data_IF_550281488955
#
_entry.id   IF_550281488955
#
_cell.length_a   1.000
_cell.length_b   1.000
_cell.length_c   1.000
_cell.angle_alpha   90.00
_cell.angle_beta   90.00
_cell.angle_gamma   90.00
#
_symmetry.space_group_name_H-M   'P 1'
#
loop_
_entity.id
_entity.type
_entity.pdbx_description
1 polymer ?
#
# COMPACT_ATOMS: atom_id res chain seq x y z
N UNK A 1 -7.25 3.43 -11.17
CA UNK A 1 -7.42 3.77 -9.81
C UNK A 1 -8.53 4.70 -9.93
N UNK A 2 -7.99 6.42 -10.20
CA UNK A 2 -8.68 7.33 -9.52
C UNK A 2 -10.17 7.20 -10.42
N UNK A 3 -10.38 6.56 -11.62
CA UNK A 3 -11.27 6.36 -12.36
C UNK A 3 -12.43 6.00 -12.18
N UNK A 4 -11.89 4.13 -11.24
CA UNK A 4 -13.18 3.32 -10.55
C UNK A 4 -13.93 4.13 -9.34
N UNK A 5 -13.27 5.11 -8.78
CA UNK A 5 -13.65 5.89 -7.53
C UNK A 5 -14.73 6.86 -8.13
N UNK A 6 -14.59 7.65 -9.33
CA UNK A 6 -15.25 8.47 -9.91
C UNK A 6 -16.16 8.18 -9.99
N UNK A 7 -16.82 7.03 -10.81
CA UNK A 7 -18.55 6.20 -11.64
C UNK A 7 -19.22 6.17 -10.06
N UNK A 8 -18.62 6.02 -8.98
CA UNK A 8 -19.68 5.68 -7.76
C UNK A 8 -20.16 7.00 -7.14
N UNK A 9 -19.60 8.27 -7.42
CA UNK A 9 -19.90 9.55 -6.26
C UNK A 9 -19.12 8.29 -5.06
N UNK A 10 -18.29 8.03 -4.52
CA UNK A 10 -17.75 7.99 -2.98
C UNK A 10 -16.58 8.41 -2.94
N UNK A 11 -16.37 9.39 -4.07
CA UNK A 11 -15.17 9.88 -3.85
C UNK A 11 -14.72 11.04 -2.59
N UNK A 12 -15.85 11.58 -2.36
CA UNK A 12 -16.17 12.41 -0.83
C UNK A 12 -15.78 11.30 0.35
N UNK A 13 -16.38 10.30 0.50
CA UNK A 13 -16.00 9.60 1.07
C UNK A 13 -14.95 9.29 1.70
N UNK A 14 -14.14 8.50 0.61
CA UNK A 14 -12.39 7.87 0.53
C UNK A 14 -11.89 8.99 0.35
N UNK A 15 -11.90 10.04 -0.25
CA UNK A 15 -10.77 11.23 -0.36
C UNK A 15 -11.51 12.33 0.04
N UNK A 16 -11.44 12.49 1.41
CA UNK A 16 -11.76 13.97 2.01
C UNK A 16 -10.93 15.17 1.45
N UNK A 17 -11.10 16.22 1.30
CA UNK A 17 -10.63 17.45 0.87
C UNK A 17 -9.09 17.64 1.88
N UNK A 18 -9.29 17.42 3.04
CA UNK A 18 -8.15 17.88 4.17
C UNK A 18 -6.98 16.95 3.60
N UNK A 19 -7.51 15.56 3.43
CA UNK A 19 -6.54 14.71 3.25
C UNK A 19 -5.94 13.91 2.08
N UNK A 20 -6.55 14.55 0.69
CA UNK A 20 -6.58 14.34 -0.56
C UNK A 20 -5.04 14.57 -1.01
N UNK A 21 -4.11 15.86 -0.69
CA UNK A 21 -3.20 15.83 -0.93
C UNK A 21 -2.23 14.96 -0.59
N UNK A 22 -2.31 14.99 0.92
CA UNK A 22 -1.76 13.64 1.26
C UNK A 22 -1.89 12.01 0.39
N UNK A 23 -2.75 11.85 0.59
CA UNK A 23 -3.60 10.53 -0.44
C UNK A 23 -2.85 10.21 -1.86
N UNK A 24 -3.07 11.35 -2.29
CA UNK A 24 -2.35 11.36 -3.67
C UNK A 24 -0.75 11.24 -3.90
N UNK A 25 -0.50 12.10 -3.00
CA UNK A 25 1.00 12.21 -2.60
C UNK A 25 1.92 10.62 -2.51
N UNK A 26 0.98 9.85 -1.16
CA UNK A 26 1.87 8.70 -1.01
C UNK A 26 1.27 7.77 -2.20
N UNK A 27 -0.16 7.87 -3.17
CA UNK A 27 -0.13 6.79 -3.87
C UNK A 27 0.42 6.93 -5.71
N UNK A 28 0.97 8.29 -5.56
CA UNK A 28 2.21 8.42 -6.61
C UNK A 28 3.67 8.37 -6.05
N UNK A 29 3.94 8.12 -4.81
CA UNK A 29 5.36 7.48 -4.71
C UNK A 29 4.87 5.91 -5.09
N UNK A 30 4.05 5.64 -4.29
CA UNK A 30 3.66 3.69 -4.92
C UNK A 30 3.62 3.96 -6.13
N UNK A 31 3.19 4.30 -7.10
CA UNK A 31 3.11 3.94 -7.89
C UNK A 31 4.27 4.55 -8.70
N UNK A 32 5.13 5.16 -8.61
CA UNK A 32 6.76 5.70 -9.36
C UNK A 32 7.47 4.74 -8.84
N UNK A 33 8.14 5.15 -7.62
CA UNK A 33 9.44 4.77 -7.17
C UNK A 33 9.10 3.43 -6.34
N UNK A 34 8.21 2.92 -5.12
CA UNK A 34 7.52 1.83 -4.77
C UNK A 34 7.34 0.69 -6.25
N UNK A 35 6.82 0.92 -6.85
CA UNK A 35 5.98 -0.30 -7.68
C UNK A 35 7.69 -0.94 -8.93
N UNK A 36 8.68 0.63 -8.93
CA UNK A 36 9.95 0.41 -9.66
C UNK A 36 11.09 -0.47 -9.08
N UNK A 37 11.09 0.02 -7.36
CA UNK A 37 11.65 -0.74 -6.87
C UNK A 37 11.38 -2.71 -6.40
N UNK A 38 9.83 -2.59 -5.93
CA UNK A 38 9.07 -3.59 -5.77
C UNK A 38 9.57 -4.88 -7.51
N UNK A 39 9.34 -4.68 -7.95
CA UNK A 39 9.61 -5.15 -9.76
C UNK A 39 10.78 -5.82 -9.86
N UNK A 40 11.93 -4.49 -9.37
CA UNK A 40 13.45 -4.88 -9.02
C UNK A 40 13.67 -6.00 -8.51
N UNK A 41 12.87 -5.82 -7.03
CA UNK A 41 13.26 -7.19 -5.51
C UNK A 41 12.64 -8.18 -6.01
N UNK A 42 11.55 -8.19 -7.29
CA UNK A 42 10.88 -9.39 -7.68
C UNK A 42 11.82 -10.23 -8.80
N UNK A 43 12.47 -9.09 -10.21
CA UNK A 43 12.59 -9.78 -10.85
C UNK A 43 14.06 -10.02 -11.13
N UNK A 44 15.35 -8.91 -11.04
CA UNK A 44 16.11 -8.79 -11.21
C UNK A 44 17.01 -10.37 -10.46
N UNK A 45 18.29 -10.42 -11.50
CA UNK A 45 19.28 -11.22 -11.38
C UNK A 45 19.95 -10.98 -10.82
N UNK A 46 20.38 -9.63 -10.37
CA UNK A 46 21.51 -9.52 -9.49
C UNK A 46 21.26 -9.31 -7.95
N UNK A 47 21.98 -9.98 -7.48
CA UNK A 47 21.21 -9.93 -6.37
C UNK A 47 21.66 -8.57 -5.46
N UNK A 48 22.96 -7.59 -5.69
CA UNK A 48 23.37 -6.45 -4.96
C UNK A 48 22.02 -5.55 -5.68
N UNK A 49 21.40 -5.69 -6.88
CA UNK A 49 20.34 -4.90 -6.79
C UNK A 49 18.50 -5.39 -6.12
N UNK A 50 18.70 -6.53 -6.31
CA UNK A 50 17.96 -7.15 -5.57
C UNK A 50 17.79 -6.14 -4.02
N UNK A 51 18.66 -6.28 -3.21
CA UNK A 51 19.17 -5.96 -1.73
C UNK A 51 18.69 -4.43 -1.80
N UNK A 52 19.24 -3.47 -2.61
CA UNK A 52 19.13 -2.17 -2.54
C UNK A 52 17.59 -2.06 -2.77
N UNK A 53 16.94 -2.38 -4.28
CA UNK A 53 15.52 -2.63 -3.69
C UNK A 53 14.58 -2.93 -3.17
N UNK A 54 14.90 -3.92 -2.37
CA UNK A 54 14.20 -3.97 -0.38
C UNK A 54 14.24 -2.95 -0.15
N UNK A 55 15.84 -2.16 0.13
CA UNK A 55 16.30 -1.65 1.47
C UNK A 55 15.01 -0.33 0.53
N UNK A 56 15.08 -0.18 -0.44
CA UNK A 56 14.31 1.35 -0.78
C UNK A 56 12.70 0.75 -1.13
N UNK A 57 12.04 -0.42 -0.94
CA UNK A 57 10.74 -0.55 -0.57
C UNK A 57 10.78 -0.33 1.16
N UNK A 58 11.42 -0.89 1.94
CA UNK A 58 11.31 -0.98 3.38
C UNK A 58 11.69 0.56 4.23
N UNK A 59 12.03 1.15 3.54
CA UNK A 59 12.06 2.51 3.58
C UNK A 59 10.59 3.41 3.42
N UNK A 60 10.26 3.24 2.17
CA UNK A 60 8.85 3.85 2.42
C UNK A 60 7.41 2.85 3.20
N UNK A 61 7.86 1.51 3.27
CA UNK A 61 7.52 0.78 4.23
C UNK A 61 7.53 1.41 5.65
N UNK A 62 8.51 1.85 6.03
CA UNK A 62 8.93 2.18 7.38
C UNK A 62 8.20 3.81 7.47
N UNK A 63 7.72 4.48 6.53
CA UNK A 63 7.53 5.79 6.45
C UNK A 63 5.60 5.47 6.71
N UNK A 64 4.85 4.43 6.09
CA UNK A 64 3.71 4.09 6.63
C UNK A 64 3.69 3.33 7.40
N UNK A 65 4.36 2.53 7.97
CA UNK A 65 4.44 2.06 9.47
C UNK A 65 4.30 3.03 10.40
N UNK A 66 5.38 4.54 10.32
CA UNK A 66 4.99 5.82 11.62
C UNK A 66 3.78 6.50 11.39
N UNK A 67 3.35 6.33 10.20
CA UNK A 67 1.91 7.02 10.11
C UNK A 67 0.78 6.00 10.79
N UNK A 68 1.21 4.94 10.92
CA UNK A 68 0.09 3.96 11.49
C UNK A 68 0.44 3.86 12.98
N UNK A 69 1.59 4.35 13.22
CA UNK A 69 1.47 4.57 14.87
C UNK A 69 0.47 5.29 15.45
N UNK A 70 -0.18 6.68 14.77
CA UNK A 70 -0.92 7.73 15.02
C UNK A 70 -2.45 7.35 14.39
N UNK A 71 -2.76 6.59 13.95
CA UNK A 71 -3.93 6.07 12.72
C UNK A 71 -4.17 4.81 12.59
N UNK A 72 -5.41 4.25 12.55
CA UNK A 72 -6.18 3.25 12.50
C UNK A 72 -5.56 2.49 11.16
N UNK A 73 -6.00 3.45 9.88
CA UNK A 73 -5.52 3.25 8.56
C UNK A 73 -4.50 4.34 8.35
N UNK A 74 -4.03 4.36 6.95
CA UNK A 74 -2.24 5.25 6.84
C UNK A 74 -2.60 6.96 6.88
N UNK A 75 -3.61 7.20 6.59
CA UNK A 75 -3.49 9.00 7.31
C UNK A 75 -5.18 9.11 7.94
N UNK A 76 -5.71 7.92 8.43
CA UNK A 76 -6.93 8.32 9.22
C UNK A 76 -7.28 6.89 10.47
N UNK A 77 -8.26 7.21 10.93
CA UNK A 77 -9.08 6.05 11.57
C UNK A 77 -10.06 5.15 10.86
N UNK A 78 -10.27 5.60 10.16
CA UNK A 78 -11.38 5.01 8.83
C UNK A 78 -10.40 4.53 7.70
N UNK A 79 -10.50 4.04 6.55
CA UNK A 79 -10.11 3.27 5.64
C UNK A 79 -10.46 4.53 4.50
N UNK A 80 -9.06 4.66 4.08
CA UNK A 80 -9.28 5.66 2.62
C UNK A 80 -8.75 5.11 1.17
N UNK A 81 -9.23 5.90 0.41
CA UNK A 81 -8.73 5.49 -0.96
C UNK A 81 -6.88 5.06 -1.13
N UNK A 82 -5.90 5.72 -0.10
CA UNK A 82 -4.26 5.42 -0.43
C UNK A 82 -4.35 4.16 0.27
N UNK A 83 -5.60 3.48 1.14
CA UNK A 83 -4.60 2.31 1.39
C UNK A 83 -5.53 0.92 0.96
N UNK A 84 -6.40 1.35 -0.02
CA UNK A 84 -6.51 0.52 -0.74
C UNK A 84 -6.04 0.59 -2.19
N UNK A 85 -5.51 1.58 -2.39
CA UNK A 85 -4.42 1.35 -3.56
C UNK A 85 -3.01 1.19 -3.39
N UNK A 86 -2.22 1.15 -1.70
CA UNK A 86 -1.16 0.98 -1.72
C UNK A 86 -1.37 -0.58 -1.31
N UNK A 87 -2.16 -1.39 -0.36
CA UNK A 87 -2.45 -1.99 0.19
C UNK A 87 -1.92 -3.45 -1.28
N UNK A 88 -2.23 -3.69 -2.20
CA UNK A 88 -2.12 -4.95 -3.23
C UNK A 88 -0.40 -4.50 -3.67
N UNK A 89 0.33 -3.78 -3.42
CA UNK A 89 1.59 -3.80 -3.35
C UNK A 89 2.57 -3.69 -2.63
N UNK A 90 1.69 -3.63 -1.18
CA UNK A 90 2.62 -3.95 0.05
C UNK A 90 2.28 -5.58 0.29
N UNK A 91 0.88 -6.26 -0.17
CA UNK A 91 0.89 -7.55 -0.42
C UNK A 91 1.61 -8.47 -1.50
N UNK A 92 2.27 -7.54 -2.16
CA UNK A 92 2.92 -8.15 -3.12
C UNK A 92 4.49 -8.17 -2.46
N UNK A 93 5.33 -7.20 -1.92
CA UNK A 93 6.39 -7.32 -1.06
C UNK A 93 6.36 -8.11 -0.42
N UNK A 94 5.52 -8.62 0.99
CA UNK A 94 5.73 -9.14 2.00
C UNK A 94 5.59 -10.80 1.30
N UNK A 95 4.71 -11.20 0.23
CA UNK A 95 5.30 -11.94 -0.29
C UNK A 95 5.72 -12.22 -1.36
N UNK A 96 6.86 -11.91 -1.18
CA UNK A 96 8.28 -12.29 -1.92
C UNK A 96 9.12 -12.84 -0.71
N UNK A 97 8.76 -12.76 0.72
CA UNK A 97 9.83 -13.33 1.73
C UNK A 97 9.34 -12.48 2.96
N UNK A 98 8.17 -13.46 3.22
CA UNK A 98 7.20 -13.17 4.21
C UNK A 98 8.51 -13.27 5.60
N UNK A 99 9.35 -14.04 5.68
CA UNK A 99 10.45 -14.37 6.61
C UNK A 99 10.64 -13.01 6.56
N UNK A 100 11.93 -12.80 5.85
CA UNK A 100 12.61 -11.48 5.48
C UNK A 100 11.86 -10.34 6.22
N UNK A 101 10.29 -10.22 5.71
CA UNK A 101 9.66 -9.17 6.16
C UNK A 101 9.68 -8.91 7.29
N UNK A 102 9.44 -10.18 8.17
CA UNK A 102 8.66 -10.06 9.62
C UNK A 102 9.72 -10.07 10.53
N UNK A 103 11.33 -10.23 10.26
CA UNK A 103 12.60 -10.14 10.66
C UNK A 103 12.53 -8.33 11.01
N UNK A 104 12.38 -7.12 10.21
CA UNK A 104 11.94 -6.22 9.88
C UNK A 104 11.64 -5.08 11.65
N UNK A 105 11.00 -6.15 11.98
CA UNK A 105 9.91 -5.96 12.73
C UNK A 105 9.09 -4.51 12.60
N UNK A 106 8.35 -4.31 12.00
CA UNK A 106 7.62 -3.45 11.32
C UNK A 106 6.08 -4.06 11.75
N UNK A 107 5.71 -3.68 12.96
CA UNK A 107 4.35 -4.22 13.96
C UNK A 107 3.28 -3.64 13.23
N UNK A 108 3.17 -2.23 13.04
CA UNK A 108 2.10 -1.52 12.71
C UNK A 108 1.21 -1.79 11.34
N UNK A 109 2.30 -1.58 10.24
CA UNK A 109 1.84 -2.17 8.84
C UNK A 109 1.67 -3.38 8.56
N UNK A 110 2.33 -4.43 9.97
CA UNK A 110 1.47 -5.89 9.76
C UNK A 110 0.14 -5.95 10.56
N UNK A 111 -0.45 -5.14 11.21
CA UNK A 111 -1.72 -5.16 11.81
C UNK A 111 -2.53 -4.13 10.99
N UNK A 112 -2.13 -3.12 10.08
CA UNK A 112 -2.95 -2.60 9.08
C UNK A 112 -3.31 -4.04 8.02
N UNK A 113 -2.46 -4.43 7.58
CA UNK A 113 -2.02 -5.52 6.39
C UNK A 113 -3.15 -6.77 6.53
N UNK A 114 -2.95 -7.49 7.75
CA UNK A 114 -4.06 -8.10 8.53
C UNK A 114 -5.47 -7.63 8.16
N UNK A 115 -5.63 -6.28 8.73
CA UNK A 115 -7.02 -5.96 9.05
C UNK A 115 -7.61 -5.72 7.33
N UNK A 116 -7.00 -5.04 6.67
CA UNK A 116 -6.61 -5.23 5.38
C UNK A 116 -7.14 -6.59 4.96
N UNK A 117 -6.32 -7.63 5.12
CA UNK A 117 -6.93 -9.08 4.48
C UNK A 117 -8.24 -9.00 4.92
N UNK A 118 -8.39 -8.94 6.37
CA UNK A 118 -9.90 -9.41 6.87
C UNK A 118 -11.08 -8.48 6.59
N UNK A 119 -10.75 -7.39 5.79
CA UNK A 119 -12.02 -6.34 5.18
C UNK A 119 -12.54 -6.72 4.41
N UNK A 120 -14.02 -7.41 4.14
CA UNK A 120 -14.63 -7.62 3.15
C UNK A 120 -15.29 -6.71 2.03
N UNK A 121 -14.67 -5.30 2.11
CA UNK A 121 -15.11 -4.00 1.47
C UNK A 121 -14.10 -4.31 0.29
N UNK A 122 -12.77 -4.55 0.84
CA UNK A 122 -11.45 -5.01 -0.03
C UNK A 122 -11.47 -5.88 -1.27
N UNK A 123 -12.35 -6.92 -0.89
CA UNK A 123 -13.13 -7.98 -1.96
C UNK A 123 -13.68 -7.24 -2.69
N UNK A 124 -14.86 -6.80 -2.35
CA UNK A 124 -15.82 -5.93 -3.64
C UNK A 124 -15.01 -4.89 -4.32
N UNK A 125 -14.50 -4.11 -3.91
CA UNK A 125 -13.67 -2.95 -4.55
C UNK A 125 -12.69 -3.51 -5.31
N UNK A 126 -12.20 -4.64 -5.29
CA UNK A 126 -11.17 -5.06 -6.27
C UNK A 126 -11.83 -6.41 -7.63
N UNK A 127 -12.39 -6.62 -6.81
CA UNK A 127 -13.90 -7.86 -7.80
C UNK A 127 -14.26 -6.79 -8.90
N UNK A 128 -14.88 -5.63 -8.51
CA UNK A 128 -15.25 -4.48 -9.63
C UNK A 128 -14.33 -3.84 -10.34
N UNK A 129 -12.97 -4.46 -10.25
CA UNK A 129 -11.84 -3.95 -11.16
C UNK A 129 -11.43 -5.37 -12.58
N UNK A 130 -11.91 -6.63 -12.23
CA UNK A 130 -12.63 -7.51 -13.14
C UNK A 130 -13.51 -7.06 -13.93
N UNK A 131 -13.57 -5.95 -14.89
CA UNK A 131 -14.04 -5.94 -16.05
C UNK A 131 -13.83 -6.49 -17.18
N UNK A 132 -14.38 -7.78 -17.79
CA UNK A 132 -14.00 -8.08 -19.14
C UNK A 132 -13.60 -7.97 -20.31
#
# INVERSE_FOLDING_TARGET
MIWAFSQQGIMDKYLPQDKKKSSLSLINTNDTSFKKNLDSYKYSNDDRKKEDAFKKCLDFVSELDLLLETNEYILDDSPLMVDYAIFPFIRQFINVDVQRFKDEGLKKIYQWFNRMLSSNEFEHIMMKSKIS
#
